data_IF_701472559150
#
_entry.id   IF_701472559150
#
_cell.length_a   1.000
_cell.length_b   1.000
_cell.length_c   1.000
_cell.angle_alpha   90.00
_cell.angle_beta   90.00
_cell.angle_gamma   90.00
#
_symmetry.space_group_name_H-M   'P 1'
#
loop_
_entity.id
_entity.type
_entity.pdbx_description
1 polymer ?
#
# COMPACT_ATOMS: atom_id res chain seq x y z
N UNK A 1 -14.40 -2.80 -21.25
CA UNK A 1 -14.69 -2.69 -20.11
C UNK A 1 -14.19 -1.54 -19.98
N UNK A 2 -15.00 -0.28 -19.77
CA UNK A 2 -14.83 0.93 -18.97
C UNK A 2 -14.04 1.28 -17.83
N UNK A 3 -12.54 1.60 -18.09
CA UNK A 3 -12.08 1.84 -16.59
C UNK A 3 -12.65 3.07 -15.63
N UNK A 4 -13.03 4.05 -16.18
CA UNK A 4 -13.09 5.34 -15.96
C UNK A 4 -14.74 6.16 -16.39
N UNK A 5 -15.08 6.89 -15.20
CA UNK A 5 -16.11 7.76 -15.63
C UNK A 5 -16.13 8.75 -16.55
N UNK A 6 -17.27 8.45 -17.39
CA UNK A 6 -17.50 9.50 -18.76
C UNK A 6 -18.22 10.82 -18.38
N UNK A 7 -18.28 11.18 -17.41
CA UNK A 7 -18.62 12.73 -16.44
C UNK A 7 -17.25 13.23 -15.98
N UNK A 8 -17.03 14.88 -16.74
CA UNK A 8 -15.88 14.98 -15.84
C UNK A 8 -15.57 15.51 -14.57
N UNK A 9 -16.83 15.57 -13.81
CA UNK A 9 -16.28 15.85 -12.46
C UNK A 9 -16.29 14.70 -11.56
N UNK A 10 -16.62 13.42 -12.03
CA UNK A 10 -16.36 12.42 -11.37
C UNK A 10 -15.16 11.65 -11.73
N UNK A 11 -14.77 11.82 -13.28
CA UNK A 11 -13.16 11.08 -13.32
C UNK A 11 -12.34 11.80 -12.84
N UNK A 12 -12.30 13.45 -12.48
CA UNK A 12 -11.31 14.16 -11.80
C UNK A 12 -11.49 13.61 -10.17
N UNK A 13 -12.36 13.60 -9.83
CA UNK A 13 -12.44 12.98 -8.28
C UNK A 13 -12.00 11.15 -8.30
N UNK A 14 -12.17 10.26 -9.36
CA UNK A 14 -11.49 9.15 -9.25
C UNK A 14 -9.85 9.55 -9.95
N UNK A 15 -9.34 10.36 -10.46
CA UNK A 15 -8.09 10.34 -10.89
C UNK A 15 -7.25 10.79 -9.29
N UNK A 16 -7.60 12.01 -8.97
CA UNK A 16 -7.53 12.51 -7.89
C UNK A 16 -7.33 11.46 -6.45
N UNK A 17 -8.14 10.54 -6.32
CA UNK A 17 -8.05 9.49 -5.43
C UNK A 17 -7.55 8.25 -5.69
N UNK A 18 -6.76 8.27 -7.40
CA UNK A 18 -5.55 7.37 -7.53
C UNK A 18 -4.55 7.63 -6.80
N UNK A 19 -4.35 8.99 -7.51
CA UNK A 19 -3.32 9.84 -7.39
C UNK A 19 -2.99 10.08 -5.52
N UNK A 20 -4.24 10.38 -5.07
CA UNK A 20 -3.84 10.51 -3.57
C UNK A 20 -3.35 9.01 -2.81
N UNK A 21 -4.27 7.71 -3.49
CA UNK A 21 -3.51 6.55 -2.47
C UNK A 21 -2.20 6.22 -3.35
N UNK A 22 -1.67 6.46 -4.90
CA UNK A 22 -0.45 6.37 -4.74
C UNK A 22 0.42 6.94 -4.10
N UNK A 23 -0.02 8.72 -4.22
CA UNK A 23 1.08 9.23 -2.97
C UNK A 23 1.17 8.83 -1.71
N UNK A 24 0.10 8.18 -1.30
CA UNK A 24 0.13 7.83 0.21
C UNK A 24 0.82 6.70 0.13
N UNK A 25 0.58 5.42 -0.43
CA UNK A 25 1.41 5.01 -0.23
C UNK A 25 3.09 4.72 -0.95
N UNK A 26 3.44 5.57 -1.52
CA UNK A 26 4.57 6.20 -2.06
C UNK A 26 5.31 6.89 -0.79
N UNK A 27 4.21 7.75 -0.12
CA UNK A 27 5.01 8.31 1.23
C UNK A 27 5.28 7.03 2.01
N UNK A 28 4.80 6.18 2.47
CA UNK A 28 4.67 5.33 3.52
C UNK A 28 5.90 3.93 3.22
N UNK A 29 6.02 4.00 1.68
CA UNK A 29 7.50 3.39 1.46
C UNK A 29 8.45 3.84 2.06
N UNK A 30 8.79 5.32 1.42
CA UNK A 30 9.33 6.30 1.62
C UNK A 30 10.13 6.28 3.31
N UNK A 31 8.48 6.50 4.16
CA UNK A 31 8.82 6.77 5.76
C UNK A 31 9.30 5.38 6.05
N UNK A 32 9.11 4.01 5.47
CA UNK A 32 9.61 2.85 5.80
C UNK A 32 11.09 2.76 5.54
N UNK A 33 11.60 2.96 4.71
CA UNK A 33 12.84 2.87 4.11
C UNK A 33 13.82 3.62 4.91
N UNK A 34 12.94 5.08 5.26
CA UNK A 34 14.14 6.33 6.45
C UNK A 34 14.18 5.86 7.29
N UNK A 35 12.88 4.99 8.36
CA UNK A 35 13.00 4.17 9.76
C UNK A 35 14.27 3.06 9.46
N UNK A 36 13.48 2.18 8.48
CA UNK A 36 14.98 1.42 8.21
C UNK A 36 16.80 1.30 8.36
N UNK A 37 16.73 2.92 7.63
CA UNK A 37 17.94 3.08 7.57
C UNK A 37 18.09 3.63 9.06
N UNK A 38 17.63 4.44 9.31
CA UNK A 38 17.75 5.20 10.94
C UNK A 38 18.39 4.06 12.03
N UNK A 39 17.46 2.27 12.15
CA UNK A 39 17.75 1.35 12.49
C UNK A 39 18.57 0.46 12.30
N UNK A 40 19.37 0.64 11.20
CA UNK A 40 20.54 -0.22 10.93
C UNK A 40 21.29 0.84 11.50
N UNK A 41 21.47 2.31 11.51
CA UNK A 41 22.76 2.57 12.39
C UNK A 41 23.08 2.35 14.04
N UNK A 42 21.64 1.63 13.70
CA UNK A 42 22.30 0.93 15.69
C UNK A 42 22.99 -0.34 15.42
N UNK A 43 23.20 -0.85 14.01
CA UNK A 43 23.95 -2.38 13.77
C UNK A 43 25.95 -1.83 13.67
N UNK A 44 26.01 -0.38 13.74
CA UNK A 44 27.24 0.25 13.16
C UNK A 44 27.96 -0.54 14.56
N UNK A 45 27.93 0.06 16.03
CA UNK A 45 28.40 -0.09 17.08
C UNK A 45 28.62 -1.98 17.02
N UNK A 46 27.78 -2.73 16.91
CA UNK A 46 27.89 -4.05 16.78
C UNK A 46 28.89 -4.47 15.66
N UNK A 47 29.07 -4.39 14.61
CA UNK A 47 30.04 -4.48 13.37
C UNK A 47 31.52 -4.00 14.13
N UNK A 48 31.81 -2.63 14.64
CA UNK A 48 32.57 -2.33 15.45
C UNK A 48 33.21 -3.78 16.29
N UNK A 49 32.52 -3.79 17.37
CA UNK A 49 32.50 -4.82 18.55
C UNK A 49 33.16 -5.97 17.94
N UNK A 50 32.40 -7.11 16.44
CA UNK A 50 32.81 -7.91 15.79
C UNK A 50 34.24 -7.90 15.61
N UNK A 51 34.54 -6.54 14.51
CA UNK A 51 35.59 -6.46 14.19
C UNK A 51 37.14 -6.54 14.97
N UNK A 52 36.75 -5.77 16.60
CA UNK A 52 37.56 -5.50 17.09
C UNK A 52 37.57 -7.01 18.06
N UNK A 53 36.79 -7.98 18.18
CA UNK A 53 37.19 -8.80 19.06
C UNK A 53 37.58 -9.76 18.57
N UNK A 54 37.08 -9.93 16.81
CA UNK A 54 38.00 -10.75 15.51
C UNK A 54 39.41 -10.62 15.26
N UNK A 55 40.00 -9.46 15.62
CA UNK A 55 41.31 -9.05 15.37
C UNK A 55 42.00 -9.31 16.64
N UNK A 56 41.48 -9.24 17.67
CA UNK A 56 41.90 -9.34 19.40
C UNK A 56 42.43 -10.65 19.18
N UNK A 57 41.52 -11.34 18.93
CA UNK A 57 41.36 -13.16 19.15
C UNK A 57 42.10 -13.24 18.27
N UNK A 58 42.50 -13.41 16.77
CA UNK A 58 43.66 -13.41 15.59
C UNK A 58 44.87 -13.04 16.64
N UNK A 59 45.26 -11.79 17.02
CA UNK A 59 46.47 -11.45 17.72
C UNK A 59 46.94 -12.23 18.62
N UNK A 60 45.76 -12.44 19.99
CA UNK A 60 46.05 -13.27 21.16
C UNK A 60 46.67 -14.63 20.77
N UNK A 61 45.47 -15.43 19.45
CA UNK A 61 46.19 -16.57 19.27
C UNK A 61 47.52 -16.58 18.36
N UNK A 62 47.75 -16.08 17.67
CA UNK A 62 48.83 -15.89 17.25
C UNK A 62 49.71 -15.70 18.30
N UNK A 63 49.96 -15.04 18.95
CA UNK A 63 50.73 -14.75 20.29
C UNK A 63 51.05 -16.04 21.14
N UNK A 64 49.87 -16.56 21.33
CA UNK A 64 49.89 -18.14 21.76
C UNK A 64 50.27 -18.99 21.10
N UNK A 65 50.59 -19.03 19.85
CA UNK A 65 51.43 -20.17 19.00
C UNK A 65 52.77 -19.23 19.16
N UNK A 66 53.07 -18.19 19.21
CA UNK A 66 54.61 -17.97 19.34
C UNK A 66 55.03 -18.19 20.60
N UNK A 67 54.13 -17.87 21.83
CA UNK A 67 54.24 -18.56 23.44
C UNK A 67 54.77 -19.76 23.47
N UNK A 68 54.17 -20.68 22.71
CA UNK A 68 54.03 -22.04 22.70
C UNK A 68 55.59 -22.16 22.52
N UNK A 69 56.57 -21.80 21.49
CA UNK A 69 57.76 -22.44 21.33
C UNK A 69 59.01 -21.83 22.44
N UNK A 70 58.23 -20.93 23.23
CA UNK A 70 59.74 -20.87 24.34
C UNK A 70 59.84 -22.26 25.05
N UNK A 71 61.25 -22.45 25.66
CA UNK A 71 61.64 -23.74 26.22
C UNK A 71 61.20 -23.97 27.62
N UNK A 72 60.69 -24.55 28.26
CA UNK A 72 60.07 -24.80 29.78
C UNK A 72 59.05 -24.38 30.01
N UNK A 73 58.80 -23.56 29.47
CA UNK A 73 57.34 -22.40 29.92
C UNK A 73 56.38 -22.26 28.90
N UNK A 74 56.62 -22.77 27.62
CA UNK A 74 55.29 -22.32 26.42
C UNK A 74 54.57 -23.20 26.37
N UNK A 75 54.12 -24.18 27.03
CA UNK A 75 52.58 -23.99 27.56
C UNK A 75 52.06 -23.77 29.00
N UNK A 76 52.62 -23.05 29.51
CA UNK A 76 52.16 -22.36 30.58
C UNK A 76 51.52 -20.62 30.21
N UNK A 77 52.37 -20.06 29.01
CA UNK A 77 52.10 -19.04 28.44
C UNK A 77 50.44 -19.09 27.09
N UNK A 78 51.19 -20.44 26.44
CA UNK A 78 49.94 -20.58 25.54
C UNK A 78 48.61 -20.72 25.95
N UNK A 79 47.92 -21.50 27.05
CA UNK A 79 46.83 -21.46 27.53
C UNK A 79 46.14 -20.64 27.72
N UNK A 80 46.87 -19.55 28.68
CA UNK A 80 46.11 -18.23 28.88
C UNK A 80 46.05 -17.07 27.63
N UNK A 81 46.67 -17.22 26.76
CA UNK A 81 46.76 -16.60 25.53
C UNK A 81 45.08 -17.19 24.44
N UNK A 82 45.42 -18.75 24.43
CA UNK A 82 44.80 -19.33 23.64
C UNK A 82 43.12 -19.24 24.13
N UNK A 83 42.69 -18.75 25.43
CA UNK A 83 41.73 -18.77 26.44
C UNK A 83 41.52 -17.05 25.99
N UNK A 84 42.48 -16.07 26.38
CA UNK A 84 41.92 -14.92 25.53
C UNK A 84 41.39 -15.15 24.48
N UNK A 85 41.95 -15.74 23.53
CA UNK A 85 41.49 -15.46 22.03
C UNK A 85 40.42 -15.83 22.16
N UNK A 86 39.50 -17.01 22.60
CA UNK A 86 38.49 -17.71 22.51
C UNK A 86 37.28 -17.06 23.49
N UNK A 87 37.55 -16.00 24.68
CA UNK A 87 36.69 -14.52 25.21
C UNK A 87 36.44 -13.77 24.35
N UNK A 88 37.23 -13.74 23.13
CA UNK A 88 37.70 -12.34 22.11
C UNK A 88 36.95 -13.17 21.33
N UNK A 89 36.33 -14.28 20.72
CA UNK A 89 35.51 -14.94 19.84
C UNK A 89 34.42 -14.60 20.05
N UNK A 90 33.89 -15.03 21.46
CA UNK A 90 33.04 -15.09 21.80
C UNK A 90 32.23 -13.34 22.09
N UNK A 91 33.20 -12.03 22.20
CA UNK A 91 32.78 -10.92 22.21
C UNK A 91 32.75 -10.71 20.74
N UNK A 92 33.14 -11.29 19.91
CA UNK A 92 32.79 -10.87 18.27
C UNK A 92 31.53 -11.61 17.68
N UNK A 93 31.30 -12.65 18.10
CA UNK A 93 29.96 -13.70 17.93
C UNK A 93 28.91 -13.05 18.76
N UNK A 94 28.78 -12.02 20.17
CA UNK A 94 27.69 -11.01 20.41
C UNK A 94 27.84 -10.11 19.64
N UNK A 95 29.17 -9.68 18.93
CA UNK A 95 28.94 -8.38 18.33
C UNK A 95 27.76 -8.24 16.99
N UNK A 96 27.96 -9.77 16.57
CA UNK A 96 27.63 -10.27 15.66
C UNK A 96 26.10 -10.53 15.51
N UNK A 97 25.84 -10.71 16.95
CA UNK A 97 24.40 -11.69 17.60
C UNK A 97 23.44 -10.35 17.34
N UNK A 98 24.12 -9.11 17.85
CA UNK A 98 23.22 -7.94 18.26
C UNK A 98 22.97 -7.34 16.55
N UNK A 99 24.01 -7.12 15.60
CA UNK A 99 23.49 -6.38 14.23
C UNK A 99 22.75 -7.50 13.69
N UNK A 100 22.23 -9.27 13.91
CA UNK A 100 21.38 -9.87 13.39
C UNK A 100 20.17 -9.44 13.91
N UNK A 101 19.82 -9.26 15.49
CA UNK A 101 18.33 -8.45 15.92
C UNK A 101 18.21 -7.18 15.49
N UNK A 102 19.13 -5.85 15.34
CA UNK A 102 18.58 -5.24 14.76
C UNK A 102 18.61 -5.11 13.43
N UNK A 103 18.58 -5.94 12.36
CA UNK A 103 18.56 -6.58 10.98
C UNK A 103 17.26 -6.64 10.85
N UNK A 104 16.93 -7.63 11.98
CA UNK A 104 15.54 -8.54 11.92
C UNK A 104 14.22 -7.38 12.45
N UNK A 105 14.51 -6.82 13.67
CA UNK A 105 13.83 -5.81 14.10
C UNK A 105 13.69 -4.48 12.90
N UNK A 106 14.60 -3.77 12.30
CA UNK A 106 14.53 -3.20 11.19
C UNK A 106 13.41 -3.82 10.00
N UNK A 107 13.92 -4.52 9.81
CA UNK A 107 13.20 -5.40 8.71
C UNK A 107 11.70 -5.56 9.11
N UNK A 108 11.42 -5.79 10.18
CA UNK A 108 9.80 -6.26 10.65
C UNK A 108 9.07 -4.86 10.96
N UNK A 109 9.89 -4.20 11.62
CA UNK A 109 8.60 -2.53 11.20
C UNK A 109 8.82 -2.32 10.10
N UNK A 110 10.17 -2.22 9.30
CA UNK A 110 9.98 -1.98 7.76
C UNK A 110 8.10 -2.35 7.30
N UNK A 111 8.52 -3.70 7.28
CA UNK A 111 7.63 -4.49 6.92
C UNK A 111 5.65 -3.82 7.44
N UNK A 112 5.84 -3.83 8.46
CA UNK A 112 4.72 -3.11 9.27
C UNK A 112 4.58 -2.12 8.91
N UNK A 113 5.27 -0.79 9.09
CA UNK A 113 5.11 0.06 8.66
C UNK A 113 4.73 0.64 7.11
N UNK A 114 5.24 -0.56 5.76
CA UNK A 114 4.44 -0.63 4.92
C UNK A 114 3.29 -1.04 4.81
N UNK A 115 3.12 -2.69 4.99
CA UNK A 115 2.07 -3.17 5.19
C UNK A 115 0.81 -2.35 5.36
N UNK A 116 0.60 -1.96 6.69
CA UNK A 116 -0.41 -1.44 7.23
C UNK A 116 -1.31 -0.28 6.83
N UNK A 117 -0.81 0.81 6.37
CA UNK A 117 -0.90 1.85 5.83
C UNK A 117 -1.64 1.50 4.08
N UNK A 118 -1.02 0.73 3.73
CA UNK A 118 -1.26 0.14 2.05
C UNK A 118 -2.33 -0.81 2.47
N UNK A 119 -2.68 -1.56 3.27
CA UNK A 119 -3.58 -2.47 3.88
C UNK A 119 -5.16 -1.50 4.01
N UNK A 120 -4.89 -0.55 5.19
CA UNK A 120 -5.74 1.03 4.81
C UNK A 120 -6.22 1.39 3.99
N UNK A 121 -5.42 1.98 3.01
CA UNK A 121 -5.68 2.43 1.87
C UNK A 121 -6.57 1.55 1.19
N UNK A 122 -5.64 0.17 0.85
CA UNK A 122 -6.93 -0.47 0.19
C UNK A 122 -8.08 -1.13 0.33
N UNK A 123 -8.52 -0.91 1.46
CA UNK A 123 -9.64 -1.74 2.46
C UNK A 123 -10.88 -0.63 2.04
N UNK A 124 -10.08 1.06 2.02
CA UNK A 124 -10.92 2.36 1.74
C UNK A 124 -11.36 2.49 0.10
N UNK A 125 -10.03 2.56 -0.50
CA UNK A 125 -10.40 2.68 -1.79
C UNK A 125 -10.95 1.62 -2.75
N UNK A 126 -10.63 0.50 -2.34
CA UNK A 126 -10.92 -0.56 -3.14
C UNK A 126 -12.23 -1.06 -3.20
N UNK A 127 -13.28 -1.01 -2.09
CA UNK A 127 -14.86 -1.66 -2.33
C UNK A 127 -14.85 -0.47 -2.86
N UNK A 128 -15.04 1.18 -3.03
CA UNK A 128 -15.67 2.68 -3.56
C UNK A 128 -15.39 1.87 -5.00
N UNK A 129 -14.12 1.53 -5.28
CA UNK A 129 -13.96 1.41 -6.83
C UNK A 129 -14.54 0.06 -7.38
N UNK A 130 -14.80 -0.85 -7.02
CA UNK A 130 -16.10 -2.08 -6.81
C UNK A 130 -17.08 -2.23 -6.81
N UNK A 131 -17.64 -0.95 -6.11
CA UNK A 131 -19.29 -0.81 -6.27
C UNK A 131 -19.42 0.13 -7.65
N UNK A 132 -18.38 0.78 -7.78
CA UNK A 132 -18.55 1.55 -9.22
C UNK A 132 -18.20 1.38 -10.13
N UNK A 133 -17.37 -0.15 -10.69
CA UNK A 133 -17.30 -0.50 -11.76
C UNK A 133 -18.47 -1.67 -11.69
N UNK A 134 -19.41 -1.94 -10.46
CA UNK A 134 -20.24 -3.53 -10.44
C UNK A 134 -21.07 -2.14 -11.35
N UNK A 135 -21.77 -1.45 -10.52
CA UNK A 135 -22.70 -0.55 -10.90
C UNK A 135 -22.82 0.11 -12.22
N UNK A 136 -21.78 0.36 -12.87
CA UNK A 136 -21.47 0.95 -14.49
C UNK A 136 -22.03 -0.44 -14.97
N UNK A 137 -21.68 -1.17 -14.83
CA UNK A 137 -21.61 -2.54 -15.50
C UNK A 137 -23.27 -3.13 -15.93
N UNK A 138 -23.97 -3.09 -14.40
CA UNK A 138 -25.24 -3.63 -14.40
C UNK A 138 -26.21 -2.12 -15.21
N UNK A 139 -25.55 -0.84 -14.97
CA UNK A 139 -26.53 0.08 -15.39
C UNK A 139 -26.46 -0.19 -17.03
N UNK A 140 -25.49 -0.41 -17.56
CA UNK A 140 -24.89 -0.74 -18.82
C UNK A 140 -25.55 -1.89 -19.82
N UNK A 141 -26.04 -2.76 -19.17
CA UNK A 141 -26.84 -3.85 -19.09
C UNK A 141 -28.23 -3.76 -19.20
N UNK A 142 -28.06 -2.98 -18.23
CA UNK A 142 -30.03 -2.42 -18.26
C UNK A 142 -30.25 -1.93 -19.51
N UNK A 143 -29.89 -0.75 -19.81
CA UNK A 143 -29.62 -0.33 -21.13
C UNK A 143 -30.27 -1.32 -22.22
N UNK A 144 -28.95 -1.91 -22.72
CA UNK A 144 -29.38 -2.70 -23.75
C UNK A 144 -30.36 -3.69 -23.76
N UNK A 145 -30.57 -3.58 -22.48
CA UNK A 145 -31.73 -4.83 -22.11
C UNK A 145 -33.54 -4.28 -23.25
N UNK A 146 -34.24 -5.47 -23.69
CA UNK A 146 -35.75 -4.63 -23.85
C UNK A 146 -35.95 -3.66 -23.02
N UNK A 147 -36.77 -2.51 -23.62
CA UNK A 147 -37.28 -1.66 -22.36
C UNK A 147 -36.35 -0.93 -21.57
N UNK A 148 -35.07 -1.09 -20.79
CA UNK A 148 -34.00 -0.67 -20.51
C UNK A 148 -33.90 0.72 -20.38
N UNK A 149 -34.54 1.75 -21.66
CA UNK A 149 -34.28 3.18 -21.27
C UNK A 149 -35.57 3.60 -20.22
N UNK A 150 -36.74 2.65 -20.50
CA UNK A 150 -37.70 2.75 -19.87
C UNK A 150 -37.88 2.47 -18.41
N UNK A 151 -37.21 1.46 -17.48
CA UNK A 151 -36.50 1.37 -16.55
C UNK A 151 -35.50 2.73 -15.63
N UNK A 152 -34.44 3.16 -16.87
CA UNK A 152 -33.54 4.52 -16.26
C UNK A 152 -34.62 4.94 -16.32
N UNK A 153 -35.56 5.78 -16.95
CA UNK A 153 -36.44 6.94 -16.64
C UNK A 153 -37.30 6.85 -15.84
N UNK A 154 -37.68 5.77 -15.26
CA UNK A 154 -38.38 5.35 -14.12
C UNK A 154 -37.29 5.80 -13.16
N UNK A 155 -36.43 5.56 -12.79
CA UNK A 155 -35.07 5.57 -11.97
C UNK A 155 -34.64 6.65 -12.01
N UNK A 156 -34.97 8.00 -12.73
CA UNK A 156 -34.81 9.02 -12.98
C UNK A 156 -35.76 9.93 -12.09
N UNK A 157 -36.97 9.38 -12.15
CA UNK A 157 -38.29 10.03 -12.43
C UNK A 157 -38.22 10.06 -10.77
N UNK A 158 -38.17 8.60 -9.71
CA UNK A 158 -37.96 8.32 -8.10
C UNK A 158 -36.42 9.02 -7.52
N UNK A 159 -35.61 9.49 -8.24
CA UNK A 159 -33.95 10.36 -7.93
C UNK A 159 -33.79 11.66 -7.43
N UNK A 160 -33.16 12.01 -7.28
CA UNK A 160 -32.89 13.47 -6.83
C UNK A 160 -33.87 14.70 -7.37
N UNK A 161 -34.86 15.61 -6.89
CA UNK A 161 -35.86 16.50 -6.91
C UNK A 161 -35.14 17.54 -8.08
N UNK A 162 -33.67 17.82 -7.83
CA UNK A 162 -32.73 19.05 -8.24
C UNK A 162 -32.47 18.59 -9.93
N UNK A 163 -31.92 17.33 -10.04
CA UNK A 163 -31.95 17.41 -11.50
C UNK A 163 -33.13 17.24 -12.46
N UNK A 164 -34.40 17.07 -11.60
CA UNK A 164 -35.66 16.85 -12.49
C UNK A 164 -35.92 18.32 -12.86
N UNK A 165 -35.70 19.25 -12.04
CA UNK A 165 -36.38 20.41 -12.44
C UNK A 165 -35.41 21.37 -13.40
N UNK A 166 -33.78 20.58 -13.25
CA UNK A 166 -32.85 21.29 -14.89
C UNK A 166 -33.85 20.84 -16.43
N UNK A 167 -34.85 19.93 -16.40
CA UNK A 167 -35.68 19.10 -17.53
C UNK A 167 -36.61 19.91 -17.58
N UNK A 168 -36.66 20.33 -19.14
CA UNK A 168 -37.70 21.09 -19.59
C UNK A 168 -38.93 20.23 -18.79
N UNK A 169 -40.01 21.59 -18.82
CA UNK A 169 -41.37 20.24 -18.75
C UNK A 169 -42.60 19.85 -19.27
N UNK A 170 -42.95 19.17 -20.29
CA UNK A 170 -43.82 19.01 -21.21
C UNK A 170 -45.31 19.49 -20.58
N UNK A 171 -45.95 19.59 -21.64
CA UNK A 171 -47.58 19.95 -20.86
C UNK A 171 -47.95 18.58 -20.54
N UNK A 172 -48.63 19.02 -19.10
CA UNK A 172 -48.92 17.42 -18.22
C UNK A 172 -48.28 17.58 -17.59
N UNK A 173 -46.72 17.67 -17.48
CA UNK A 173 -46.05 17.13 -16.24
C UNK A 173 -45.38 15.78 -16.97
N UNK A 174 -43.57 15.85 -16.27
CA UNK A 174 -42.58 14.52 -16.71
C UNK A 174 -43.85 13.30 -16.21
N UNK A 175 -44.42 13.09 -15.23
CA UNK A 175 -44.72 11.56 -15.25
C UNK A 175 -46.23 11.34 -15.97
N UNK A 176 -46.75 12.27 -16.55
CA UNK A 176 -48.40 12.03 -17.40
C UNK A 176 -47.31 11.62 -18.95
N UNK A 177 -46.13 12.09 -19.28
CA UNK A 177 -45.86 12.24 -20.60
C UNK A 177 -44.93 10.56 -20.50
N UNK A 178 -44.40 10.58 -19.34
CA UNK A 178 -43.61 9.24 -19.23
C UNK A 178 -44.88 8.44 -19.24
N UNK A 179 -45.83 8.05 -18.50
CA UNK A 179 -47.00 7.03 -18.66
C UNK A 179 -48.10 6.86 -20.15
N UNK A 180 -47.67 8.04 -21.29
CA UNK A 180 -48.10 7.96 -22.65
C UNK A 180 -47.04 7.29 -23.16
N UNK A 181 -45.94 6.82 -22.87
CA UNK A 181 -44.64 6.31 -23.67
C UNK A 181 -43.92 7.45 -24.96
N UNK A 182 -44.06 8.63 -24.46
CA UNK A 182 -43.12 9.65 -24.95
C UNK A 182 -41.51 9.19 -25.07
N UNK A 183 -41.25 8.81 -26.26
CA UNK A 183 -39.98 8.20 -26.53
C UNK A 183 -38.87 9.43 -26.60
N UNK A 184 -39.43 10.76 -26.95
CA UNK A 184 -38.69 11.54 -26.53
C UNK A 184 -38.38 12.18 -24.91
N UNK A 185 -39.19 12.20 -24.10
CA UNK A 185 -39.11 12.25 -22.74
C UNK A 185 -38.70 11.20 -21.75
N UNK A 186 -39.03 9.65 -22.57
CA UNK A 186 -38.07 8.75 -21.82
C UNK A 186 -36.26 8.78 -22.16
N UNK A 187 -36.38 8.82 -23.61
CA UNK A 187 -35.04 9.42 -23.86
C UNK A 187 -33.85 10.24 -22.94
N UNK A 188 -34.73 11.42 -22.85
CA UNK A 188 -34.44 12.66 -21.72
C UNK A 188 -33.93 12.09 -20.65
N UNK A 189 -34.77 11.21 -19.56
CA UNK A 189 -35.00 10.95 -18.51
C UNK A 189 -33.86 9.76 -18.78
N UNK A 190 -33.72 8.98 -19.26
CA UNK A 190 -33.13 8.02 -19.60
C UNK A 190 -31.49 8.51 -19.52
N UNK A 191 -31.56 9.19 -20.34
CA UNK A 191 -29.51 10.19 -20.24
C UNK A 191 -29.38 10.94 -19.03
N UNK A 192 -30.62 11.64 -18.48
CA UNK A 192 -30.32 11.72 -16.71
C UNK A 192 -29.80 10.53 -16.18
N UNK A 193 -30.47 9.77 -16.22
CA UNK A 193 -30.11 8.66 -15.19
C UNK A 193 -28.52 8.10 -15.81
N UNK A 194 -28.35 7.86 -16.88
CA UNK A 194 -27.02 7.31 -17.35
C UNK A 194 -25.76 8.64 -17.03
N UNK A 195 -26.28 9.71 -16.65
CA UNK A 195 -25.33 11.51 -16.19
C UNK A 195 -24.89 10.76 -15.04
N UNK A 196 -26.53 10.71 -13.76
CA UNK A 196 -26.60 10.57 -12.58
C UNK A 196 -25.47 9.59 -12.43
N UNK A 197 -25.11 8.35 -12.43
CA UNK A 197 -24.43 6.65 -12.73
C UNK A 197 -22.97 7.04 -13.35
N UNK A 198 -22.71 8.39 -14.26
CA UNK A 198 -21.81 9.02 -14.57
C UNK A 198 -20.89 8.40 -15.99
N UNK A 199 -21.98 8.13 -16.50
CA UNK A 199 -21.85 7.31 -18.00
C UNK A 199 -22.46 8.65 -18.89
N UNK A 200 -22.05 8.13 -20.41
CA UNK A 200 -22.31 9.50 -21.14
C UNK A 200 -23.37 8.29 -22.02
N UNK A 201 -24.39 8.59 -22.50
CA UNK A 201 -25.45 7.83 -23.34
C UNK A 201 -24.61 7.98 -24.72
#
# INVERSE_FOLDING_TARGET
MRVYAQTPARRNRQILADLIAVALVSAAVWFALAVHDAIMLLAEPGRRVESSGDSLATELGNAGDAASKVPFVGDLLQKPLQSAAGASTGIADAGQSLQDAVSQVATLVTVALIVLPVTVVLLLWLPARLRWIRRSIVMRRLLDAPGGADLLALRALTGRLSDLAALPTPPGGLADAWRRGDRQVIGDLSTLALRRAGLRP
#
